data_IF_618764452802
#
_entry.id   IF_618764452802
#
_cell.length_a   1.000
_cell.length_b   1.000
_cell.length_c   1.000
_cell.angle_alpha   90.00
_cell.angle_beta   90.00
_cell.angle_gamma   90.00
#
_symmetry.space_group_name_H-M   'P 1'
#
loop_
_entity.id
_entity.type
_entity.pdbx_description
1 polymer ?
#
# COMPACT_ATOMS: atom_id res chain seq x y z
N UNK A 1 -22.09 -5.67 5.09
CA UNK A 1 -20.79 -4.83 4.04
C UNK A 1 -20.10 -5.95 3.81
N UNK A 2 -19.96 -6.19 2.56
CA UNK A 2 -18.67 -7.27 2.29
C UNK A 2 -17.29 -6.44 1.99
N UNK A 3 -16.70 -7.39 3.01
CA UNK A 3 -14.92 -6.91 3.16
C UNK A 3 -14.11 -7.59 2.36
N UNK A 4 -13.50 -7.52 1.06
CA UNK A 4 -12.18 -8.24 0.00
C UNK A 4 -11.12 -7.63 0.70
N UNK A 5 -10.29 -8.13 0.63
CA UNK A 5 -8.97 -8.28 1.00
C UNK A 5 -8.19 -8.61 -0.51
N UNK A 6 -7.74 -7.24 -1.36
CA UNK A 6 -7.39 -7.25 -2.41
C UNK A 6 -5.66 -6.99 -2.35
N UNK A 7 -5.15 -8.15 -3.06
CA UNK A 7 -4.05 -8.37 -3.17
C UNK A 7 -3.28 -8.48 -4.29
N UNK A 8 -1.66 -9.07 -4.40
CA UNK A 8 -0.97 -9.39 -5.69
C UNK A 8 0.26 -8.94 -5.52
N UNK A 9 1.13 -9.96 -6.00
CA UNK A 9 2.70 -9.49 -5.90
C UNK A 9 2.97 -7.89 -6.85
N UNK A 10 4.19 -7.37 -6.53
CA UNK A 10 4.64 -6.38 -7.40
C UNK A 10 4.15 -6.87 -8.67
N UNK A 11 3.82 -5.67 -9.63
CA UNK A 11 3.76 -5.71 -10.94
C UNK A 11 2.15 -6.64 -11.44
N UNK A 12 1.45 -7.29 -10.84
CA UNK A 12 0.57 -7.79 -11.17
C UNK A 12 -0.35 -6.94 -11.45
N UNK A 13 -0.47 -6.05 -11.25
CA UNK A 13 -1.96 -5.01 -11.96
C UNK A 13 -3.05 -4.57 -10.76
N UNK A 14 -2.70 -5.19 -9.57
CA UNK A 14 -3.43 -4.93 -8.59
C UNK A 14 -4.09 -3.32 -8.47
N UNK A 15 -3.57 -2.30 -8.69
CA UNK A 15 -4.97 -1.23 -8.66
C UNK A 15 -5.62 -0.95 -10.04
N UNK A 16 -5.20 -1.79 -11.32
CA UNK A 16 -5.84 -1.26 -12.20
C UNK A 16 -7.71 -2.45 -11.53
N UNK A 17 -7.27 -3.78 -11.52
CA UNK A 17 -8.54 -4.35 -10.38
C UNK A 17 -8.72 -3.72 -9.49
N UNK A 18 -8.22 -2.78 -8.55
CA UNK A 18 -8.60 -1.77 -7.92
C UNK A 18 -10.03 -1.23 -8.37
N UNK A 19 -9.57 0.32 -9.81
CA UNK A 19 -9.55 1.12 -10.53
C UNK A 19 -11.20 0.31 -10.97
N UNK A 20 -10.85 -0.81 -11.81
CA UNK A 20 -12.17 -1.62 -12.34
C UNK A 20 -13.08 -1.64 -11.08
N UNK A 21 -12.77 -2.51 -9.89
CA UNK A 21 -14.11 -2.55 -9.16
C UNK A 21 -14.63 -1.59 -8.42
N UNK A 22 -13.97 -0.17 -8.54
CA UNK A 22 -14.53 1.09 -8.32
C UNK A 22 -15.47 1.64 -8.98
N UNK A 23 -14.92 1.25 -10.57
CA UNK A 23 -16.16 1.76 -11.00
C UNK A 23 -17.82 0.88 -11.26
N UNK A 24 -17.54 -0.29 -10.62
CA UNK A 24 -18.57 -0.93 -10.41
C UNK A 24 -19.41 -0.81 -9.08
N UNK A 25 -18.57 0.31 -8.46
CA UNK A 25 -19.17 0.66 -6.96
C UNK A 25 -19.01 0.09 -5.75
N UNK A 26 -18.16 -0.86 -5.90
CA UNK A 26 -17.12 -1.09 -4.95
C UNK A 26 -16.60 0.39 -4.26
N UNK A 27 -16.55 0.56 -2.84
CA UNK A 27 -15.52 1.64 -1.92
C UNK A 27 -14.05 0.79 -2.04
N UNK A 28 -13.23 1.58 -2.44
CA UNK A 28 -11.85 0.87 -2.36
C UNK A 28 -10.86 1.96 -1.69
N UNK A 29 -10.39 1.30 -0.59
CA UNK A 29 -9.59 1.67 0.47
C UNK A 29 -8.28 1.23 0.54
N UNK A 30 -7.25 2.60 -0.39
CA UNK A 30 -5.99 2.21 -0.71
C UNK A 30 -5.50 2.74 -0.03
N UNK A 31 -4.72 1.54 0.86
CA UNK A 31 -3.79 1.64 2.26
C UNK A 31 -2.16 2.90 1.48
N UNK A 32 -1.97 2.78 0.33
CA UNK A 32 -1.03 3.43 -0.17
C UNK A 32 -1.33 5.31 -0.33
N UNK A 33 -2.43 5.19 -0.86
CA UNK A 33 -3.05 6.90 -1.16
C UNK A 33 -3.19 6.58 0.48
N UNK A 34 -3.68 6.27 1.07
CA UNK A 34 -3.88 6.69 2.93
C UNK A 34 -2.79 7.70 3.33
N UNK A 35 -1.59 6.54 3.03
CA UNK A 35 -0.02 6.76 3.45
C UNK A 35 0.16 8.45 2.72
N UNK A 36 -0.28 8.42 2.09
CA UNK A 36 -0.12 9.69 0.79
C UNK A 36 -0.66 11.00 1.68
N UNK A 37 -2.30 11.10 2.04
CA UNK A 37 -3.24 11.95 2.65
C UNK A 37 -2.78 12.21 3.76
N UNK A 38 -2.48 11.24 4.79
CA UNK A 38 -1.88 11.56 6.41
C UNK A 38 -0.84 12.30 6.73
N UNK A 39 0.27 12.42 5.90
CA UNK A 39 1.23 13.32 5.47
C UNK A 39 1.34 14.57 4.27
N UNK A 40 -0.17 15.07 4.05
CA UNK A 40 -0.15 15.76 3.23
C UNK A 40 -0.43 17.62 3.84
N UNK A 41 0.01 18.43 3.34
CA UNK A 41 0.25 19.86 4.14
C UNK A 41 -0.98 19.76 4.70
N UNK A 42 -0.77 20.66 6.28
CA UNK A 42 -1.53 21.07 7.17
C UNK A 42 -2.06 19.54 7.91
N UNK A 43 -1.56 18.47 7.85
CA UNK A 43 -2.04 17.39 8.52
C UNK A 43 -1.34 17.15 9.64
N UNK A 44 -1.72 16.99 10.61
CA UNK A 44 -1.00 15.95 12.05
C UNK A 44 -0.09 15.35 11.56
N UNK A 45 -0.45 14.69 10.64
CA UNK A 45 0.88 13.68 10.52
C UNK A 45 2.20 14.40 9.41
N UNK A 46 2.19 14.91 9.15
CA UNK A 46 3.50 16.04 8.36
C UNK A 46 3.84 16.08 9.33
N UNK A 47 3.35 17.22 10.45
CA UNK A 47 3.77 17.90 10.76
C UNK A 47 4.85 16.65 12.32
N UNK A 48 4.04 15.63 12.41
CA UNK A 48 5.19 15.35 13.22
C UNK A 48 6.10 13.94 12.71
N UNK A 49 6.31 14.06 10.88
CA UNK A 49 7.30 13.62 10.38
C UNK A 49 8.14 14.68 10.14
N UNK A 50 7.83 16.34 10.58
CA UNK A 50 8.90 17.25 10.28
C UNK A 50 9.60 17.45 11.78
N UNK A 51 8.96 17.41 12.91
CA UNK A 51 9.42 17.09 14.09
C UNK A 51 10.23 15.98 14.52
N UNK A 52 9.96 15.11 13.85
CA UNK A 52 11.10 14.06 13.76
C UNK A 52 12.02 13.61 13.38
N UNK A 53 11.87 14.16 11.95
CA UNK A 53 13.17 14.41 10.85
C UNK A 53 13.68 15.60 10.31
N UNK A 54 12.94 16.23 10.79
CA UNK A 54 13.48 17.96 10.85
C UNK A 54 12.63 18.72 9.27
N UNK A 55 12.70 19.86 9.47
CA UNK A 55 12.22 20.91 8.38
C UNK A 55 13.20 20.41 7.03
N UNK A 56 13.77 19.71 7.13
CA UNK A 56 14.42 19.30 5.60
C UNK A 56 14.15 18.48 4.66
N UNK A 57 12.83 17.98 5.37
CA UNK A 57 11.63 17.03 4.71
C UNK A 57 10.75 17.77 4.26
N UNK A 58 11.18 19.12 4.60
CA UNK A 58 9.90 19.92 3.39
C UNK A 58 10.18 20.27 2.83
N UNK A 59 9.16 20.24 1.62
CA UNK A 59 9.85 20.96 0.15
C UNK A 59 9.26 22.69 0.66
N UNK A 60 9.67 23.55 -0.22
CA UNK A 60 9.36 25.18 -0.22
C UNK A 60 7.98 25.44 -0.19
N UNK A 61 7.01 24.60 -0.88
CA UNK A 61 5.42 24.90 -0.92
C UNK A 61 5.04 23.70 0.89
N UNK A 62 5.75 23.43 1.51
CA UNK A 62 5.48 22.90 2.86
C UNK A 62 4.93 21.34 2.87
N UNK A 63 5.15 20.99 1.33
CA UNK A 63 4.66 19.37 1.20
C UNK A 63 6.08 18.63 1.95
N UNK A 64 5.15 17.54 1.63
CA UNK A 64 6.51 16.27 2.09
C UNK A 64 7.73 16.20 1.15
N UNK A 65 8.67 16.22 1.12
CA UNK A 65 10.21 15.57 0.52
C UNK A 65 9.97 14.56 0.51
N UNK A 66 9.60 13.94 -0.39
CA UNK A 66 9.90 12.62 -0.09
C UNK A 66 10.95 11.92 -0.68
N UNK A 67 11.84 12.70 -1.58
CA UNK A 67 13.44 12.11 -1.92
C UNK A 67 14.17 12.34 -0.50
N UNK A 68 14.02 13.92 -0.39
CA UNK A 68 14.49 13.94 1.49
C UNK A 68 14.40 13.04 2.22
N UNK A 69 12.95 12.52 2.59
CA UNK A 69 12.49 11.79 3.82
C UNK A 69 13.29 10.32 3.42
N UNK A 70 13.05 9.90 1.90
CA UNK A 70 13.79 8.50 1.75
C UNK A 70 15.03 8.19 1.72
N UNK A 71 16.01 9.76 1.57
CA UNK A 71 17.54 9.98 2.24
C UNK A 71 18.04 9.81 3.33
N UNK A 72 16.74 9.85 4.44
CA UNK A 72 17.34 9.78 5.61
C UNK A 72 16.67 7.89 6.02
N UNK A 73 15.69 7.66 5.60
CA UNK A 73 15.17 6.38 5.87
C UNK A 73 15.97 4.99 4.85
N UNK A 74 16.10 5.18 4.16
CA UNK A 74 17.11 4.27 3.27
C UNK A 74 18.18 4.16 3.74
N UNK A 75 18.47 2.73 4.15
CA UNK A 75 19.97 2.26 4.78
C UNK A 75 19.86 2.03 6.06
N UNK A 76 19.13 3.23 7.23
CA UNK A 76 18.81 3.33 8.48
C UNK A 76 17.26 2.87 8.77
N UNK A 77 17.59 1.39 9.18
CA UNK A 77 16.21 0.89 9.47
C UNK A 77 15.42 1.21 10.93
N UNK A 78 16.42 1.86 11.91
CA UNK A 78 15.87 2.89 13.05
C UNK A 78 15.37 3.95 12.48
N UNK A 79 15.78 4.86 11.54
CA UNK A 79 14.78 5.58 10.86
C UNK A 79 13.29 5.19 10.74
N UNK A 80 13.38 4.15 9.99
CA UNK A 80 12.39 3.89 8.95
C UNK A 80 11.57 3.24 10.10
N UNK A 81 11.69 2.59 11.03
CA UNK A 81 10.87 2.51 12.15
C UNK A 81 10.33 3.18 12.84
N UNK A 82 10.92 4.56 13.11
CA UNK A 82 10.45 5.46 13.35
C UNK A 82 9.28 6.65 13.34
N UNK A 83 9.05 6.09 11.25
CA UNK A 83 8.66 6.86 10.23
C UNK A 83 7.36 6.09 10.15
N UNK A 84 7.29 4.51 10.34
CA UNK A 84 6.56 3.67 10.36
C UNK A 84 5.64 3.61 11.71
N UNK A 85 6.09 4.38 12.89
CA UNK A 85 5.38 4.27 13.70
C UNK A 85 4.79 5.66 14.28
N UNK A 86 5.10 6.58 12.94
CA UNK A 86 4.13 7.87 12.79
C UNK A 86 2.56 7.30 12.16
N UNK A 87 3.74 6.91 10.97
CA UNK A 87 2.32 6.51 9.58
C UNK A 87 1.62 5.93 9.62
N UNK A 88 1.63 4.30 10.68
CA UNK A 88 1.11 3.34 10.23
C UNK A 88 -0.68 3.59 11.62
N UNK A 89 -0.33 4.15 12.01
CA UNK A 89 -1.27 4.21 13.22
C UNK A 89 -2.18 5.24 12.56
N UNK A 90 -2.04 6.59 11.90
CA UNK A 90 -2.83 7.46 10.88
C UNK A 90 -3.28 6.67 10.33
N UNK A 91 -2.84 5.89 8.92
CA UNK A 91 -3.30 4.89 8.00
C UNK A 91 -4.62 4.04 8.12
N UNK A 92 -4.58 3.09 9.47
CA UNK A 92 -5.29 2.35 10.15
C UNK A 92 -6.11 3.19 10.96
N UNK A 93 -5.80 4.40 11.12
CA UNK A 93 -7.16 5.19 11.75
C UNK A 93 -8.14 5.88 10.49
N UNK A 94 -7.38 6.36 9.72
CA UNK A 94 -8.20 6.86 8.30
C UNK A 94 -8.57 5.92 7.53
N UNK A 95 -8.57 4.40 7.18
CA UNK A 95 -8.97 3.20 6.52
C UNK A 95 -9.93 2.87 7.42
N UNK A 96 -10.34 2.96 8.83
CA UNK A 96 -11.27 2.37 9.87
C UNK A 96 -12.49 3.34 9.43
N UNK A 97 -11.91 4.95 9.42
CA UNK A 97 -12.69 5.75 8.86
C UNK A 97 -13.77 5.22 7.83
N UNK A 98 -12.86 5.11 6.52
CA UNK A 98 -13.24 5.13 5.44
C UNK A 98 -14.53 3.80 5.55
N UNK A 99 -13.96 2.92 6.35
CA UNK A 99 -14.78 1.31 6.23
C UNK A 99 -15.88 1.93 6.73
N UNK A 100 -15.97 2.48 7.69
CA UNK A 100 -17.03 2.79 9.22
C UNK A 100 -18.09 3.96 8.11
N UNK A 101 -17.46 4.83 7.26
CA UNK A 101 -18.26 5.47 6.60
C UNK A 101 -19.40 4.84 5.25
N UNK A 102 -18.59 3.46 4.93
CA UNK A 102 -19.36 2.84 3.74
C UNK A 102 -21.04 2.33 4.67
N UNK A 103 -21.67 2.43 3.60
CA UNK A 103 -22.96 1.94 3.28
C UNK A 103 -23.32 0.33 4.02
N UNK A 104 -24.00 -0.28 4.75
CA UNK A 104 -24.27 -1.42 5.24
C UNK A 104 -24.43 -2.32 4.28
N UNK A 105 -24.70 -2.22 3.35
CA UNK A 105 -24.77 -2.80 2.08
C UNK A 105 -23.38 -2.79 1.01
N UNK A 106 -22.91 -2.37 0.86
CA UNK A 106 -21.69 -1.53 0.39
C UNK A 106 -20.26 -2.89 0.15
N UNK A 107 -19.80 -2.72 -1.06
CA UNK A 107 -18.41 -3.76 -0.97
C UNK A 107 -17.23 -2.95 -0.93
N UNK A 108 -16.94 -3.35 0.52
CA UNK A 108 -15.42 -2.86 0.64
C UNK A 108 -14.06 -3.33 -0.23
N UNK A 109 -13.13 -2.53 -1.10
CA UNK A 109 -11.94 -3.56 -1.26
C UNK A 109 -11.15 -2.71 -0.73
N UNK A 110 -10.42 -3.72 0.46
CA UNK A 110 -9.00 -2.92 0.98
C UNK A 110 -7.78 -3.36 0.22
N UNK A 111 -7.19 -2.56 -0.28
CA UNK A 111 -5.85 -3.14 -1.27
C UNK A 111 -4.98 -3.01 -0.27
N UNK A 112 -4.33 -4.07 0.41
CA UNK A 112 -3.34 -4.81 0.80
C UNK A 112 -2.12 -5.49 0.41
N UNK A 113 -0.98 -5.01 0.10
CA UNK A 113 0.10 -5.45 -0.74
C UNK A 113 0.94 -6.04 0.13
N UNK A 114 0.74 -6.25 1.32
CA UNK A 114 1.48 -7.53 2.07
C UNK A 114 0.52 -8.46 2.88
N UNK A 115 -0.63 -8.60 2.26
CA UNK A 115 -1.76 -9.07 3.11
C UNK A 115 -1.23 -10.64 3.46
N UNK A 116 -0.46 -11.06 2.67
CA UNK A 116 -0.19 -12.63 2.87
C UNK A 116 1.42 -12.64 4.18
N UNK A 117 2.02 -11.59 3.83
CA UNK A 117 3.55 -11.57 4.54
C UNK A 117 3.32 -11.04 6.23
N UNK A 118 1.80 -10.56 6.28
CA UNK A 118 1.34 -10.61 7.51
C UNK A 118 0.25 -10.81 7.95
N UNK A 119 -0.25 -12.24 7.47
CA UNK A 119 -0.80 -13.33 7.72
C UNK A 119 -2.22 -12.46 8.24
N UNK A 120 -3.12 -11.41 7.05
CA UNK A 120 -3.75 -10.76 7.27
C UNK A 120 -5.24 -11.56 6.52
N UNK A 121 -5.53 -12.25 6.05
CA UNK A 121 -6.07 -13.30 5.30
C UNK A 121 -7.56 -13.31 6.10
N UNK A 122 -7.52 -13.97 7.07
CA UNK A 122 -9.00 -13.85 8.05
C UNK A 122 -9.58 -12.68 8.60
N UNK A 123 -8.44 -11.75 8.11
CA UNK A 123 -9.89 -10.30 8.46
C UNK A 123 -10.59 -10.02 7.24
N UNK A 124 -11.27 -10.44 6.24
CA UNK A 124 -11.80 -10.62 5.31
C UNK A 124 -12.28 -11.28 4.71
N UNK A 125 -13.92 -10.84 4.51
CA UNK A 125 -14.92 -11.71 4.51
C UNK A 125 -14.46 -12.84 2.72
N UNK A 126 -14.05 -12.09 2.44
CA UNK A 126 -13.05 -13.21 0.72
C UNK A 126 -11.86 -12.35 0.65
N UNK A 127 -10.84 -12.84 -0.15
CA UNK A 127 -9.55 -12.77 -0.51
C UNK A 127 -9.25 -12.53 -2.02
N UNK A 128 -8.94 -11.62 -2.58
CA UNK A 128 -8.78 -11.56 -3.69
C UNK A 128 -6.96 -11.35 -4.05
N UNK A 129 -6.67 -12.22 -4.84
CA UNK A 129 -5.49 -12.31 -5.13
C UNK A 129 -5.22 -11.70 -6.55
N UNK A 130 -4.44 -10.33 -7.62
CA UNK A 130 -4.23 -10.27 -8.94
C UNK A 130 -2.56 -10.75 -9.16
N UNK A 131 -3.12 -11.74 -10.19
CA UNK A 131 -1.89 -12.75 -10.39
C UNK A 131 -1.78 -11.71 -12.24
N UNK A 132 -0.40 -12.19 -12.60
CA UNK A 132 0.07 -12.02 -13.66
C UNK A 132 1.45 -12.34 -14.05
N UNK A 133 1.57 -13.10 -15.30
CA UNK A 133 2.90 -14.07 -15.87
C UNK A 133 4.11 -13.30 -14.82
N UNK A 134 5.49 -13.49 -14.64
CA UNK A 134 6.65 -13.22 -13.70
C UNK A 134 7.32 -12.22 -14.79
N UNK A 135 7.55 -12.89 -15.97
CA UNK A 135 8.03 -11.99 -17.48
C UNK A 135 7.10 -10.75 -17.65
N UNK A 136 5.74 -10.46 -17.72
CA UNK A 136 4.96 -9.44 -17.64
C UNK A 136 5.17 -8.68 -16.63
N UNK A 137 5.15 -9.11 -15.47
CA UNK A 137 5.68 -8.27 -14.19
C UNK A 137 6.95 -7.71 -13.81
N UNK A 138 8.02 -8.14 -15.04
CA UNK A 138 9.29 -8.09 -15.06
C UNK A 138 9.06 -6.90 -16.10
N UNK A 139 8.80 -7.03 -17.08
CA UNK A 139 8.49 -5.83 -18.08
C UNK A 139 7.93 -4.70 -17.88
N UNK A 140 6.67 -4.95 -17.22
CA UNK A 140 5.78 -3.60 -16.20
C UNK A 140 6.80 -2.91 -15.27
N UNK A 141 7.62 -3.49 -14.70
CA UNK A 141 8.90 -2.71 -13.10
C UNK A 141 9.37 -1.92 -14.01
N UNK A 142 10.23 -2.65 -15.18
CA UNK A 142 11.50 -2.08 -16.05
C UNK A 142 10.64 -0.46 -16.55
N UNK A 143 9.33 -1.00 -17.23
CA UNK A 143 8.77 0.33 -17.78
C UNK A 143 8.27 1.32 -16.49
N UNK A 144 8.89 1.33 -15.40
CA UNK A 144 8.78 1.77 -14.51
C UNK A 144 9.88 2.51 -13.57
N UNK A 145 10.90 1.96 -14.62
CA UNK A 145 12.60 2.73 -14.15
C UNK A 145 13.30 1.73 -13.25
N UNK A 146 12.46 0.28 -13.11
CA UNK A 146 13.55 -0.26 -12.05
C UNK A 146 14.67 -1.27 -13.43
N UNK A 147 15.62 -1.41 -12.71
CA UNK A 147 16.33 -2.83 -13.68
C UNK A 147 15.74 -4.15 -13.35
N UNK A 148 16.09 -5.01 -14.54
CA UNK A 148 15.06 -6.45 -14.32
C UNK A 148 15.59 -6.97 -13.18
N UNK A 149 17.21 -6.74 -13.12
CA UNK A 149 16.99 -7.35 -11.32
C UNK A 149 16.96 -7.12 -10.10
N UNK A 150 16.50 -5.82 -10.30
CA UNK A 150 16.10 -5.26 -8.98
C UNK A 150 14.87 -5.90 -9.11
N UNK A 151 14.29 -5.66 -10.24
CA UNK A 151 12.03 -5.86 -10.42
C UNK A 151 12.51 -7.21 -9.61
N UNK A 152 13.37 -8.52 -10.33
CA UNK A 152 12.96 -9.60 -9.63
C UNK A 152 13.65 -10.37 -8.47
N UNK A 153 14.57 -9.35 -7.52
CA UNK A 153 14.50 -9.26 -6.52
C UNK A 153 13.71 -8.87 -5.45
N UNK A 154 13.03 -7.51 -5.96
CA UNK A 154 11.63 -6.69 -5.23
C UNK A 154 10.80 -7.94 -4.96
N UNK A 155 10.52 -8.75 -6.35
CA UNK A 155 9.45 -9.88 -6.68
C UNK A 155 9.73 -11.45 -5.27
N UNK A 156 11.20 -11.32 -5.78
CA UNK A 156 11.29 -12.76 -4.43
C UNK A 156 11.67 -12.06 -3.34
N UNK A 157 11.53 -11.50 -2.57
CA UNK A 157 11.69 -10.74 -1.33
C UNK A 157 9.79 -10.86 -0.78
N UNK A 158 8.96 -10.86 -1.28
CA UNK A 158 7.67 -11.09 -1.49
C UNK A 158 7.21 -12.29 -0.56
N UNK A 159 5.55 -12.50 -0.52
CA UNK A 159 4.97 -13.74 -0.61
C UNK A 159 5.46 -14.40 -1.97
N UNK A 160 5.43 -15.87 -1.95
CA UNK A 160 5.16 -16.15 -3.32
C UNK A 160 3.68 -16.14 -4.24
N UNK A 161 3.48 -16.81 -5.37
CA UNK A 161 2.67 -17.34 -6.01
C UNK A 161 1.64 -17.84 -5.47
N UNK A 162 2.72 -19.27 -5.57
CA UNK A 162 1.46 -19.81 -4.21
C UNK A 162 1.10 -19.82 -2.72
N UNK A 163 1.96 -19.01 -2.35
CA UNK A 163 1.47 -18.62 -0.83
C UNK A 163 0.37 -17.70 -1.03
N UNK A 164 0.05 -16.93 -1.72
CA UNK A 164 -0.75 -16.12 -2.43
C UNK A 164 -2.13 -16.66 -2.41
N UNK A 165 -2.30 -18.05 -3.77
CA UNK A 165 -3.28 -18.60 -3.56
C UNK A 165 -3.66 -20.11 -2.57
N UNK A 166 -2.48 -20.13 -1.38
CA UNK A 166 -3.32 -20.79 -0.53
C UNK A 166 -4.33 -19.92 0.92
N UNK A 167 -3.75 -18.47 0.31
CA UNK A 167 -5.21 -17.44 0.89
C UNK A 167 -5.87 -16.96 0.02
N UNK A 168 -6.04 -17.15 -0.88
CA UNK A 168 -7.12 -16.78 -2.17
C UNK A 168 -8.27 -17.74 -1.77
N UNK A 169 -9.33 -16.66 -2.07
CA UNK A 169 -11.24 -17.25 -2.36
C UNK A 169 -11.10 -17.02 -3.86
N UNK A 170 -10.30 -16.11 -4.80
CA UNK A 170 -10.47 -15.82 -5.84
C UNK A 170 -8.92 -15.08 -6.51
N UNK A 171 -8.68 -15.84 -7.81
CA UNK A 171 -7.61 -15.38 -8.20
C UNK A 171 -8.07 -14.72 -9.61
#
# INVERSE_FOLDING_TARGET
MLRIGLTGGIGSGKSTVAALLAERGAQVVDADRIAREVVEPGTPGLAAVAAEFGEGVLAADGALDRGALASIVFGDTAARARLDGIVHPLVRARAAELVAAAPADAVVVQDVPLLVETGQAGSYDLVLVVEADPDTRVQRLVGRGLSAEDARARMASQASDEERRAVADVV
#
